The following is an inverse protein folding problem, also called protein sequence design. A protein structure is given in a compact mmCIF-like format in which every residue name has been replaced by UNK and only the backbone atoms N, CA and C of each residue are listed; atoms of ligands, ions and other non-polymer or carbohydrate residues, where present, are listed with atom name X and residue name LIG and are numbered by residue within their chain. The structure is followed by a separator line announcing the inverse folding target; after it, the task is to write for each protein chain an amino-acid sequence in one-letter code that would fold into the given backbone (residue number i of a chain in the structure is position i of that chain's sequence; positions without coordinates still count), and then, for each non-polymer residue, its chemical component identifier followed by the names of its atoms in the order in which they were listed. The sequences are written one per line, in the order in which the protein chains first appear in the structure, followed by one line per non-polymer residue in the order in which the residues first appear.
data_IF_387936806762
#
_entry.id   IF_387936806762
#
_cell.length_a   1.000
_cell.length_b   1.000
_cell.length_c   1.000
_cell.angle_alpha   90.00
_cell.angle_beta   90.00
_cell.angle_gamma   90.00
#
_symmetry.space_group_name_H-M   'P 1'
#
loop_
_entity.id
_entity.type
_entity.pdbx_description
1 polymer ?
#
# COMPACT_ATOMS: atom_id res chain seq x y z
N UNK A 1 25.65 13.99 -26.19
CA UNK A 1 24.64 13.58 -25.56
C UNK A 1 24.92 13.00 -24.66
N UNK A 2 24.77 13.25 -23.27
CA UNK A 2 24.50 12.73 -22.07
C UNK A 2 23.66 12.16 -21.32
N UNK A 3 23.83 10.60 -21.78
CA UNK A 3 22.76 9.68 -21.41
C UNK A 3 23.12 8.45 -20.38
N UNK A 4 22.35 8.09 -19.81
CA UNK A 4 23.04 7.11 -18.50
C UNK A 4 22.22 5.98 -18.51
N UNK A 5 22.31 5.03 -18.84
CA UNK A 5 21.57 3.82 -18.56
C UNK A 5 22.01 3.10 -17.47
N UNK A 6 20.02 3.33 -16.96
CA UNK A 6 19.95 2.60 -15.20
C UNK A 6 19.73 1.59 -16.04
N UNK A 7 19.81 0.36 -14.67
CA UNK A 7 19.22 -1.21 -14.14
C UNK A 7 18.23 -0.95 -13.53
N UNK A 8 17.28 -1.64 -13.87
CA UNK A 8 15.98 -2.22 -12.68
C UNK A 8 15.94 -1.63 -11.29
N UNK A 9 17.17 -2.40 -10.83
CA UNK A 9 17.24 -2.01 -9.40
C UNK A 9 17.79 -0.63 -8.99
N UNK A 10 18.83 0.41 -9.38
CA UNK A 10 18.53 1.42 -9.65
C UNK A 10 17.65 2.21 -9.69
N UNK A 11 16.70 1.68 -11.07
CA UNK A 11 15.31 2.63 -10.92
C UNK A 11 14.26 2.54 -9.52
N UNK A 12 14.17 0.96 -9.55
CA UNK A 12 13.64 0.52 -8.01
C UNK A 12 14.02 1.54 -6.75
N UNK A 13 15.40 1.38 -6.60
CA UNK A 13 16.08 2.27 -5.78
C UNK A 13 15.51 3.77 -5.71
N UNK A 14 15.34 4.40 -6.80
CA UNK A 14 15.18 5.69 -7.01
C UNK A 14 14.00 5.83 -6.58
N UNK A 15 12.58 4.55 -7.14
CA UNK A 15 11.51 4.93 -6.44
C UNK A 15 11.51 4.90 -4.95
N UNK A 16 11.97 4.01 -4.64
CA UNK A 16 11.70 3.41 -2.98
C UNK A 16 12.26 4.66 -1.77
N UNK A 17 13.67 5.75 -2.65
CA UNK A 17 13.66 6.96 -2.03
C UNK A 17 12.85 8.53 -2.50
N UNK A 18 12.22 8.11 -3.04
CA UNK A 18 10.49 8.98 -3.49
C UNK A 18 9.73 8.66 -2.66
N UNK A 19 9.35 6.94 -2.20
CA UNK A 19 8.64 6.42 -1.12
C UNK A 19 8.70 6.85 0.06
N UNK A 20 9.71 6.53 0.72
CA UNK A 20 10.64 6.52 1.41
C UNK A 20 10.40 8.04 2.28
N UNK A 21 10.94 8.90 1.38
CA UNK A 21 10.65 10.50 1.43
C UNK A 21 9.26 10.84 1.95
N UNK A 22 7.99 10.45 1.38
CA UNK A 22 6.85 10.69 1.40
C UNK A 22 6.35 10.42 2.38
N UNK A 23 6.41 8.96 2.61
CA UNK A 23 6.13 8.17 3.64
C UNK A 23 6.65 8.99 5.27
N UNK A 24 8.06 9.05 5.16
CA UNK A 24 8.60 9.56 6.64
C UNK A 24 7.86 11.21 6.56
N UNK A 25 7.77 11.83 5.43
CA UNK A 25 7.07 13.55 5.59
C UNK A 25 5.71 13.51 6.10
N UNK A 26 4.44 12.53 5.28
CA UNK A 26 3.25 12.67 5.50
C UNK A 26 3.11 11.18 6.68
N UNK A 27 4.02 11.24 7.46
CA UNK A 27 3.66 9.74 8.63
C UNK A 27 2.55 8.86 7.86
N UNK A 28 2.73 8.59 6.79
CA UNK A 28 1.47 7.54 6.05
C UNK A 28 2.34 6.41 5.81
N UNK A 29 1.67 5.12 5.43
CA UNK A 29 1.90 3.69 5.09
C UNK A 29 2.91 3.62 3.75
N UNK A 30 3.98 2.97 3.20
CA UNK A 30 4.68 3.15 2.17
C UNK A 30 3.80 2.77 0.87
N UNK A 31 2.93 1.75 0.98
CA UNK A 31 1.77 1.81 0.11
C UNK A 31 0.76 3.26 -0.36
N UNK A 32 0.28 4.03 0.56
CA UNK A 32 -0.28 4.63 0.32
C UNK A 32 1.03 5.82 -0.14
N UNK A 33 2.09 6.13 0.48
CA UNK A 33 3.07 6.69 -0.96
C UNK A 33 3.03 7.09 -2.33
N UNK A 34 3.09 5.23 -2.20
CA UNK A 34 3.62 4.82 -3.52
C UNK A 34 2.04 5.33 -4.55
N UNK A 35 0.83 4.67 -3.73
CA UNK A 35 -0.48 5.35 -4.60
C UNK A 35 -0.02 6.79 -5.05
N UNK A 36 0.06 7.71 -3.88
CA UNK A 36 0.10 8.95 -4.43
C UNK A 36 1.39 10.05 -5.05
N UNK A 37 2.10 8.90 -4.90
CA UNK A 37 3.29 9.18 -6.10
C UNK A 37 2.39 9.02 -7.79
N UNK A 38 2.16 7.96 -7.75
CA UNK A 38 1.51 7.21 -8.58
C UNK A 38 0.62 8.04 -9.19
N UNK A 39 -0.60 8.55 -8.81
CA UNK A 39 -1.31 9.35 -8.69
C UNK A 39 -0.48 10.97 -9.74
N UNK A 40 -0.18 11.15 -8.55
CA UNK A 40 0.61 12.41 -9.46
C UNK A 40 1.99 12.78 -10.02
N UNK A 41 1.82 11.79 -10.47
CA UNK A 41 2.96 11.42 -11.76
C UNK A 41 4.15 11.31 -11.81
N UNK A 42 4.57 11.08 -9.79
CA UNK A 42 5.94 11.08 -9.64
C UNK A 42 6.50 12.32 -9.17
N UNK A 43 5.60 13.52 -9.03
CA UNK A 43 5.57 14.70 -8.95
C UNK A 43 5.66 15.18 -7.63
N UNK A 44 6.73 14.70 -6.56
CA UNK A 44 6.89 15.17 -4.91
C UNK A 44 6.42 16.34 -4.40
N UNK A 45 6.71 17.21 -4.95
CA UNK A 45 6.51 18.40 -4.30
C UNK A 45 4.97 18.63 -4.50
N UNK A 46 3.94 17.96 -5.72
CA UNK A 46 2.82 18.14 -6.29
C UNK A 46 2.01 17.44 -4.98
N UNK A 47 2.90 16.12 -5.13
CA UNK A 47 1.91 15.43 -3.19
C UNK A 47 2.40 16.02 -2.16
N UNK A 48 3.15 16.97 -1.97
CA UNK A 48 3.06 17.43 -0.33
C UNK A 48 1.97 18.85 -0.86
N UNK A 49 1.90 19.48 -1.80
CA UNK A 49 1.59 21.07 -1.67
C UNK A 49 -0.34 20.25 -1.88
N UNK A 50 -0.83 19.38 -2.11
CA UNK A 50 -1.77 19.02 -2.47
C UNK A 50 -2.19 18.27 -1.03
N UNK A 51 -1.70 17.45 -0.65
CA UNK A 51 -1.94 16.87 1.01
C UNK A 51 -1.79 17.86 1.92
N UNK A 52 -0.78 18.61 2.05
CA UNK A 52 -1.23 19.65 3.07
C UNK A 52 -2.01 20.20 2.57
N UNK A 53 -2.30 21.13 1.79
CA UNK A 53 -3.42 21.76 0.87
C UNK A 53 -4.95 21.15 1.66
N UNK A 54 -5.22 19.55 1.38
CA UNK A 54 -6.45 18.91 2.13
C UNK A 54 -6.26 17.37 1.63
N UNK A 55 -5.86 17.03 2.66
CA UNK A 55 -6.06 15.35 2.93
C UNK A 55 -6.75 14.88 2.32
N UNK A 56 -8.06 14.71 2.71
CA UNK A 56 -9.20 14.53 3.22
C UNK A 56 -9.93 14.30 1.21
N UNK A 57 -9.44 15.49 1.10
CA UNK A 57 -10.02 15.07 -0.48
C UNK A 57 -8.91 14.29 -1.15
N UNK A 58 -7.78 14.24 -1.28
CA UNK A 58 -6.60 13.79 -1.50
C UNK A 58 -6.45 11.89 -1.25
N UNK A 59 -7.18 12.09 -0.24
CA UNK A 59 -7.45 10.72 0.22
C UNK A 59 -8.33 10.26 -0.62
N UNK A 60 -9.54 10.50 -0.39
CA UNK A 60 -10.72 10.49 -1.41
C UNK A 60 -10.55 10.01 -2.67
N UNK A 61 -10.06 10.95 -3.47
CA UNK A 61 -9.06 10.70 -4.63
C UNK A 61 -8.56 9.58 -5.23
N UNK A 62 -7.82 9.23 -4.16
CA UNK A 62 -7.01 7.65 -3.86
C UNK A 62 -7.46 6.61 -3.80
N UNK A 63 -8.37 6.61 -3.05
CA UNK A 63 -9.30 5.58 -2.53
C UNK A 63 -8.38 5.33 -0.99
N UNK A 64 -7.47 6.23 -0.20
CA UNK A 64 -6.71 5.53 0.89
C UNK A 64 -7.82 5.81 2.13
N UNK A 65 -8.04 4.99 2.57
CA UNK A 65 -8.60 5.41 4.06
C UNK A 65 -8.09 5.43 5.12
N UNK A 66 -8.53 5.97 6.21
CA UNK A 66 -7.63 6.52 7.35
C UNK A 66 -7.55 5.54 8.50
N UNK A 67 -8.55 4.35 8.38
CA UNK A 67 -8.28 3.24 9.30
C UNK A 67 -8.91 2.08 8.92
N UNK A 68 -8.17 0.97 8.88
CA UNK A 68 -8.87 -0.36 8.48
C UNK A 68 -10.65 -0.59 8.82
N UNK A 69 -10.87 -0.89 7.41
CA UNK A 69 -12.00 -1.44 7.86
C UNK A 69 -12.92 -2.39 8.94
N UNK A 70 -12.16 -2.90 9.19
CA UNK A 70 -12.22 -4.47 9.69
C UNK A 70 -11.26 -5.03 10.64
N UNK A 71 -11.18 -5.26 11.99
CA UNK A 71 -10.20 -5.50 12.66
C UNK A 71 -10.19 -6.93 12.68
N UNK A 72 -8.78 -7.72 12.34
CA UNK A 72 -8.58 -9.19 11.30
C UNK A 72 -8.50 -9.96 12.80
N UNK A 73 -8.59 -11.18 13.38
CA UNK A 73 -8.76 -11.90 14.38
C UNK A 73 -7.45 -12.25 14.35
N UNK A 74 -6.76 -12.09 15.87
CA UNK A 74 -5.30 -12.69 15.69
C UNK A 74 -5.13 -13.83 16.24
N UNK A 75 -6.10 -14.54 16.89
CA UNK A 75 -6.31 -16.28 16.99
C UNK A 75 -7.54 -17.22 17.20
N UNK A 76 -7.76 -17.80 17.03
CA UNK A 76 -8.32 -19.03 16.42
C UNK A 76 -7.66 -19.80 15.21
N UNK A 77 -9.58 -20.51 14.86
CA UNK A 77 -9.37 -21.06 13.47
C UNK A 77 -10.20 -20.10 12.85
N UNK A 78 -9.92 -19.72 11.57
CA UNK A 78 -11.28 -19.61 10.48
C UNK A 78 -11.46 -19.80 9.16
N UNK A 79 -12.29 -19.95 8.49
CA UNK A 79 -12.57 -20.71 6.79
C UNK A 79 -11.71 -19.66 6.05
N UNK A 80 -11.03 -19.99 4.78
CA UNK A 80 -10.51 -19.48 3.74
C UNK A 80 -11.99 -19.13 3.19
N UNK A 81 -11.89 -18.10 2.40
CA UNK A 81 -13.15 -17.30 1.53
C UNK A 81 -13.06 -17.83 0.05
N UNK A 82 -12.42 -18.65 0.16
CA UNK A 82 -12.15 -19.24 -1.64
C UNK A 82 -11.94 -20.87 -1.71
N UNK A 83 -11.36 -21.13 -0.83
CA UNK A 83 -10.83 -22.87 -0.63
C UNK A 83 -11.92 -23.12 0.39
N UNK A 84 -12.73 -22.35 1.19
CA UNK A 84 -13.37 -22.82 2.20
C UNK A 84 -12.71 -24.00 3.49
N UNK A 85 -11.41 -24.27 3.07
CA UNK A 85 -10.92 -25.02 4.15
C UNK A 85 -10.74 -24.12 5.57
N UNK A 86 -10.55 -24.79 6.95
CA UNK A 86 -9.94 -24.36 8.39
C UNK A 86 -8.66 -23.93 8.14
N UNK A 87 -8.07 -23.00 8.26
CA UNK A 87 -6.93 -22.79 8.25
C UNK A 87 -6.78 -21.70 9.79
N UNK A 88 -5.86 -22.14 10.70
CA UNK A 88 -5.25 -20.92 11.81
C UNK A 88 -5.06 -19.52 11.30
N UNK A 89 -5.72 -18.65 12.27
CA UNK A 89 -5.38 -16.84 11.71
C UNK A 89 -3.70 -16.28 11.32
N UNK A 90 -2.90 -17.14 11.70
CA UNK A 90 -1.24 -17.01 11.01
C UNK A 90 -1.11 -17.58 9.88
N UNK A 91 -2.37 -18.16 9.17
CA UNK A 91 -2.15 -18.72 7.91
C UNK A 91 -3.30 -18.02 7.09
N UNK A 92 -3.59 -17.15 7.40
CA UNK A 92 -4.62 -16.34 6.55
C UNK A 92 -3.76 -14.73 6.62
N UNK A 93 -4.83 -14.60 5.21
CA UNK A 93 -3.94 -13.34 5.17
C UNK A 93 -5.43 -12.30 5.10
N UNK A 94 -5.66 -10.62 4.94
CA UNK A 94 -6.57 -10.08 4.53
C UNK A 94 -6.35 -8.64 3.97
N UNK A 95 -6.49 -8.09 3.05
CA UNK A 95 -6.06 -6.58 2.82
C UNK A 95 -7.02 -5.86 3.79
N UNK A 96 -7.14 -4.45 3.42
CA UNK A 96 -7.55 -4.00 4.28
C UNK A 96 -9.24 -3.69 4.41
N UNK A 97 -9.93 -4.52 3.61
CA UNK A 97 -10.98 -5.02 3.94
C UNK A 97 -11.55 -5.89 4.10
N UNK A 98 -11.11 -6.77 5.40
CA UNK A 98 -10.64 -7.98 6.30
C UNK A 98 -11.08 -9.62 5.74
N UNK A 99 -11.45 -9.57 4.63
CA UNK A 99 -11.88 -10.91 4.09
C UNK A 99 -10.12 -11.45 3.96
N UNK A 100 -10.49 -13.19 5.26
CA UNK A 100 -9.24 -13.76 5.01
C UNK A 100 -9.01 -14.65 3.82
N UNK A 101 -7.94 -15.47 3.29
CA UNK A 101 -7.41 -15.86 2.37
C UNK A 101 -6.48 -16.44 3.33
N UNK A 102 -5.81 -18.00 2.50
CA UNK A 102 -4.94 -18.81 2.77
C UNK A 102 -3.68 -18.50 1.92
N UNK A 103 -2.84 -18.87 2.25
CA UNK A 103 -1.36 -18.10 1.38
C UNK A 103 -1.80 -19.16 -0.14
N UNK A 104 -1.96 -20.30 -0.37
CA UNK A 104 -2.27 -20.90 -1.74
C UNK A 104 -3.29 -19.93 -2.34
N UNK A 105 -4.46 -19.60 -1.78
CA UNK A 105 -5.52 -18.90 -2.23
C UNK A 105 -4.82 -17.62 -2.80
N UNK A 106 -4.05 -16.81 -2.01
CA UNK A 106 -3.51 -15.57 -2.60
C UNK A 106 -2.44 -15.40 -3.86
N UNK A 107 -1.87 -17.07 -3.46
CA UNK A 107 -0.63 -16.70 -4.58
C UNK A 107 -1.52 -16.89 -5.82
N UNK A 108 -2.50 -17.60 -6.26
CA UNK A 108 -3.69 -18.35 -6.94
C UNK A 108 -2.90 -19.88 -7.81
#
# INVERSE_FOLDING_TARGET
QNYSVLSEVDICKLQEDDISRISTVLSIPRNSSAILLRHYNWCVSRVHDEWFADEEKVRDAVGLLEKPVVDFPIDGELECGICFEAFLCDKLHAATCGHPFCDSCWEG
#
